data_IF_078803775084
#
_entry.id   IF_078803775084
#
_cell.length_a   1.000
_cell.length_b   1.000
_cell.length_c   1.000
_cell.angle_alpha   90.00
_cell.angle_beta   90.00
_cell.angle_gamma   90.00
#
_symmetry.space_group_name_H-M   'P 1'
#
loop_
_entity.id
_entity.type
_entity.pdbx_description
1 polymer ?
#
# COMPACT_ATOMS: atom_id res chain seq x y z
N UNK A 1 -21.44 10.63 0.08
CA UNK A 1 -21.10 9.75 -0.57
C UNK A 1 -21.81 8.47 0.02
N UNK A 2 -22.01 7.72 -1.20
CA UNK A 2 -22.61 5.90 -0.68
C UNK A 2 -20.94 5.61 -0.04
N UNK A 3 -21.58 4.36 0.49
CA UNK A 3 -20.14 3.39 0.80
C UNK A 3 -20.28 2.09 -0.95
N UNK A 4 -18.94 1.84 -1.12
CA UNK A 4 -19.10 1.02 -1.92
C UNK A 4 -19.01 0.04 -1.80
N UNK A 5 -20.16 -0.61 -3.54
CA UNK A 5 -20.16 -2.24 -2.81
C UNK A 5 -19.09 -3.11 -2.61
N UNK A 6 -19.09 -4.43 -1.83
CA UNK A 6 -17.34 -4.67 -1.99
C UNK A 6 -18.42 -6.45 -1.39
N UNK A 7 -17.18 -7.55 -2.13
CA UNK A 7 -17.48 -8.47 -1.38
C UNK A 7 -16.22 -9.42 -1.90
N UNK A 8 -15.97 -10.56 -0.69
CA UNK A 8 -14.73 -11.61 -0.78
C UNK A 8 -15.21 -12.56 -0.53
N UNK A 9 -14.42 -13.84 -1.11
CA UNK A 9 -14.67 -15.23 -0.86
C UNK A 9 -13.62 -16.28 -0.78
N UNK A 10 -13.59 -16.89 -0.37
CA UNK A 10 -12.29 -17.99 -0.55
C UNK A 10 -13.50 -19.40 -0.90
N UNK A 11 -12.53 -19.95 -2.09
CA UNK A 11 -13.36 -21.80 -2.59
C UNK A 11 -11.89 -22.20 -3.18
N UNK A 12 -12.14 -23.28 -3.36
CA UNK A 12 -10.79 -24.04 -3.95
C UNK A 12 -11.18 -23.93 -5.53
N UNK A 13 -12.35 -23.66 -6.39
CA UNK A 13 -12.83 -23.36 -7.29
C UNK A 13 -13.18 -21.92 -6.96
N UNK A 14 -12.46 -21.44 -8.40
CA UNK A 14 -12.63 -19.76 -8.52
C UNK A 14 -14.08 -19.51 -9.19
N UNK A 15 -14.73 -20.32 -9.69
CA UNK A 15 -15.96 -19.87 -9.87
C UNK A 15 -17.10 -19.64 -9.20
N UNK A 16 -16.86 -20.57 -8.00
CA UNK A 16 -17.56 -20.54 -6.95
C UNK A 16 -17.45 -19.76 -5.67
N UNK A 17 -15.98 -19.22 -5.83
CA UNK A 17 -15.72 -17.87 -5.23
C UNK A 17 -16.25 -16.52 -5.66
N UNK A 18 -16.20 -16.73 -7.53
CA UNK A 18 -16.61 -15.01 -7.96
C UNK A 18 -18.24 -15.21 -7.85
N UNK A 19 -19.10 -16.76 -7.79
CA UNK A 19 -20.22 -16.29 -7.96
C UNK A 19 -21.21 -15.72 -5.95
N UNK A 20 -20.40 -16.28 -5.02
CA UNK A 20 -19.97 -15.20 -3.97
C UNK A 20 -20.36 -13.89 -3.82
N UNK A 21 -19.20 -13.68 -3.92
CA UNK A 21 -18.62 -12.63 -4.27
C UNK A 21 -19.79 -11.50 -5.19
N UNK A 22 -20.42 -12.20 -6.16
CA UNK A 22 -21.36 -11.65 -6.90
C UNK A 22 -22.33 -11.28 -6.49
N UNK A 23 -22.64 -12.71 -5.71
CA UNK A 23 -24.01 -12.23 -4.75
C UNK A 23 -23.93 -11.17 -3.63
N UNK A 24 -22.79 -11.22 -2.75
CA UNK A 24 -22.32 -9.81 -1.97
C UNK A 24 -22.78 -8.73 -2.82
N UNK A 25 -21.99 -8.66 -3.72
CA UNK A 25 -21.86 -7.13 -4.36
C UNK A 25 -23.26 -6.72 -5.12
N UNK A 26 -24.13 -7.56 -5.75
CA UNK A 26 -25.38 -7.42 -5.92
C UNK A 26 -26.12 -6.97 -4.54
N UNK A 27 -25.93 -7.62 -3.86
CA UNK A 27 -27.10 -7.21 -2.33
C UNK A 27 -26.90 -6.38 -1.95
N UNK A 28 -25.49 -5.59 -1.71
CA UNK A 28 -24.93 -4.01 -1.38
C UNK A 28 -25.57 -3.40 -2.72
N UNK A 29 -25.46 -3.55 -3.68
CA UNK A 29 -25.86 -2.31 -4.64
C UNK A 29 -27.61 -2.12 -4.18
N UNK A 30 -28.41 -3.05 -3.94
CA UNK A 30 -29.67 -3.02 -3.66
C UNK A 30 -30.10 -1.88 -2.02
N UNK A 31 -28.79 -1.75 -1.40
CA UNK A 31 -28.99 -1.09 0.01
C UNK A 31 -29.44 0.01 -0.74
N UNK A 32 -29.88 0.95 0.48
CA UNK A 32 -29.61 2.93 0.06
C UNK A 32 -28.40 3.62 0.70
N UNK A 33 -27.65 2.27 1.34
CA UNK A 33 -26.04 3.51 1.94
C UNK A 33 -24.92 2.56 1.07
N UNK A 34 -25.21 2.02 0.09
CA UNK A 34 -24.41 1.71 -1.04
C UNK A 34 -24.44 2.12 -2.37
N UNK A 35 -23.84 2.69 -2.92
CA UNK A 35 -23.33 2.84 -4.37
C UNK A 35 -24.41 2.24 -5.51
N UNK A 36 -25.35 2.98 -6.03
CA UNK A 36 -26.02 1.86 -6.92
C UNK A 36 -25.48 1.65 -8.65
N UNK A 37 -24.56 2.64 -9.02
CA UNK A 37 -24.15 2.76 -10.17
C UNK A 37 -22.50 2.96 -10.55
N UNK A 38 -22.00 1.80 -10.08
CA UNK A 38 -20.60 1.87 -10.10
C UNK A 38 -19.84 1.53 -11.28
N UNK A 39 -18.39 2.27 -11.53
CA UNK A 39 -17.99 2.74 -12.46
C UNK A 39 -16.88 1.70 -12.61
N UNK A 40 -15.85 1.43 -11.53
CA UNK A 40 -14.47 0.83 -11.72
C UNK A 40 -14.57 -0.19 -10.83
N UNK A 41 -13.82 -1.20 -11.13
CA UNK A 41 -14.09 -2.34 -10.41
C UNK A 41 -12.66 -2.45 -9.86
N UNK A 42 -12.61 -3.03 -8.12
CA UNK A 42 -11.04 -3.00 -7.84
C UNK A 42 -11.10 -4.70 -7.54
N UNK A 43 -10.04 -5.39 -8.38
CA UNK A 43 -10.06 -6.82 -8.12
C UNK A 43 -8.73 -7.56 -7.67
N UNK A 44 -8.74 -7.92 -6.39
CA UNK A 44 -7.44 -8.75 -5.86
C UNK A 44 -7.66 -10.13 -5.94
N UNK A 45 -6.63 -11.02 -6.01
CA UNK A 45 -7.03 -12.54 -5.81
C UNK A 45 -5.60 -12.45 -5.38
N UNK A 46 -5.82 -13.95 -4.64
CA UNK A 46 -4.56 -15.05 -4.16
C UNK A 46 -3.83 -15.61 -5.08
N UNK A 47 -2.49 -15.71 -5.01
CA UNK A 47 -1.95 -16.42 -6.06
C UNK A 47 -1.89 -17.92 -6.33
N UNK A 48 -3.26 -18.47 -5.43
CA UNK A 48 -3.88 -19.79 -5.99
C UNK A 48 -4.71 -19.49 -7.42
N UNK A 49 -4.95 -18.41 -7.53
CA UNK A 49 -6.06 -17.85 -8.56
C UNK A 49 -5.45 -17.44 -9.73
N UNK A 50 -4.05 -17.11 -9.79
CA UNK A 50 -3.03 -16.19 -10.87
C UNK A 50 -3.11 -16.84 -12.36
N UNK A 51 -3.52 -18.33 -12.57
CA UNK A 51 -3.37 -19.00 -13.48
C UNK A 51 -4.64 -18.97 -14.07
N UNK A 52 -5.82 -18.26 -13.33
CA UNK A 52 -7.16 -18.19 -14.18
C UNK A 52 -7.63 -16.62 -13.93
N UNK A 53 -6.69 -15.66 -13.81
CA UNK A 53 -6.57 -14.08 -13.48
C UNK A 53 -7.78 -13.78 -15.18
N UNK A 54 -7.36 -14.54 -16.08
CA UNK A 54 -8.30 -14.23 -17.45
C UNK A 54 -9.49 -14.28 -17.19
N UNK A 55 -9.91 -15.58 -16.93
CA UNK A 55 -10.93 -16.19 -16.84
C UNK A 55 -11.81 -15.21 -15.51
N UNK A 56 -11.05 -15.40 -14.65
CA UNK A 56 -11.90 -14.41 -13.31
C UNK A 56 -12.55 -13.03 -14.49
N UNK A 57 -11.45 -12.70 -14.68
CA UNK A 57 -11.69 -11.27 -15.19
C UNK A 57 -12.85 -10.77 -16.22
N UNK A 58 -12.60 -11.76 -17.05
CA UNK A 58 -13.89 -11.89 -18.00
C UNK A 58 -15.49 -12.30 -17.56
N UNK A 59 -15.00 -13.07 -16.32
CA UNK A 59 -16.26 -13.52 -15.80
C UNK A 59 -17.21 -12.42 -15.21
N UNK A 60 -16.50 -11.82 -14.28
CA UNK A 60 -17.12 -10.51 -13.23
C UNK A 60 -17.12 -9.73 -14.47
N UNK A 61 -16.48 -9.72 -15.48
CA UNK A 61 -17.10 -8.29 -16.27
C UNK A 61 -18.34 -8.79 -17.30
N UNK A 62 -18.59 -9.79 -17.57
CA UNK A 62 -19.58 -10.47 -18.71
C UNK A 62 -21.01 -10.41 -17.18
N UNK A 63 -20.91 -10.44 -15.61
CA UNK A 63 -21.78 -10.64 -14.76
C UNK A 63 -22.03 -8.90 -14.04
N UNK A 64 -21.00 -8.21 -14.61
CA UNK A 64 -21.24 -6.69 -13.82
C UNK A 64 -21.16 -5.71 -15.64
N UNK A 65 -21.53 -5.68 -16.65
CA UNK A 65 -21.31 -4.76 -17.57
C UNK A 65 -21.88 -3.77 -17.57
N UNK A 66 -22.28 -3.21 -16.15
CA UNK A 66 -22.32 -1.87 -15.77
C UNK A 66 -21.15 -1.06 -15.33
N UNK A 67 -19.95 -2.18 -14.91
CA UNK A 67 -18.68 -1.99 -14.38
C UNK A 67 -17.58 -1.96 -15.64
N UNK A 68 -17.40 -1.17 -16.68
CA UNK A 68 -16.82 -0.85 -17.60
C UNK A 68 -14.89 -1.15 -17.35
N UNK A 69 -14.71 -0.62 -16.14
CA UNK A 69 -13.57 -0.44 -15.97
C UNK A 69 -12.85 -1.45 -14.68
N UNK A 70 -12.01 -1.78 -14.81
CA UNK A 70 -11.40 -3.01 -13.74
C UNK A 70 -9.72 -2.49 -13.49
N UNK A 71 -9.33 -2.75 -12.45
CA UNK A 71 -7.69 -2.48 -11.88
C UNK A 71 -7.66 -3.65 -11.06
N UNK A 72 -6.22 -3.62 -10.60
CA UNK A 72 -6.06 -4.66 -9.18
C UNK A 72 -4.70 -5.50 -9.93
N UNK A 73 -4.32 -6.43 -9.07
CA UNK A 73 -2.94 -7.57 -8.87
C UNK A 73 -3.35 -9.05 -7.73
N UNK A 74 -2.49 -10.16 -7.97
CA UNK A 74 -2.61 -10.76 -7.37
C UNK A 74 -1.80 -10.59 -6.06
N UNK A 75 -1.85 -10.89 -4.92
CA UNK A 75 -1.06 -10.95 -3.70
C UNK A 75 -0.75 -12.54 -3.28
N UNK A 76 0.33 -12.81 -2.21
CA UNK A 76 0.25 -13.78 -1.55
C UNK A 76 -0.82 -14.36 -0.55
N UNK A 77 -1.52 -12.57 -0.27
CA UNK A 77 -2.46 -12.80 0.61
C UNK A 77 -3.29 -11.10 0.30
N UNK A 78 -4.46 -11.60 0.15
CA UNK A 78 -5.45 -10.31 0.12
C UNK A 78 -5.99 -9.75 1.26
N UNK A 79 -6.45 -8.73 1.05
CA UNK A 79 -7.41 -7.87 2.44
C UNK A 79 -8.75 -7.63 1.94
N UNK A 80 -9.75 -7.80 2.65
CA UNK A 80 -11.02 -7.35 2.44
C UNK A 80 -11.60 -7.10 4.10
N UNK A 81 -12.37 -6.17 4.42
CA UNK A 81 -12.85 -5.32 5.45
C UNK A 81 -11.89 -6.04 6.99
N UNK A 82 -12.21 -7.04 7.32
CA UNK A 82 -11.64 -7.44 8.53
C UNK A 82 -11.46 -8.88 8.48
N UNK A 83 -11.12 -9.42 7.33
CA UNK A 83 -10.28 -10.45 7.02
C UNK A 83 -9.22 -10.26 6.28
N UNK A 84 -8.27 -11.52 6.55
CA UNK A 84 -6.92 -11.63 5.51
C UNK A 84 -6.69 -12.92 5.28
N UNK A 85 -6.63 -13.30 3.90
CA UNK A 85 -6.80 -14.22 3.13
C UNK A 85 -5.15 -14.96 2.75
N UNK A 86 -4.45 -15.71 3.54
CA UNK A 86 -3.20 -15.93 3.50
C UNK A 86 -3.63 -17.51 3.32
N UNK A 87 -2.35 -17.96 2.25
CA UNK A 87 -2.51 -19.68 2.05
C UNK A 87 -3.44 -20.35 1.30
N UNK A 88 -4.43 -19.58 1.09
CA UNK A 88 -5.88 -19.97 0.90
C UNK A 88 -6.03 -19.23 -0.49
N UNK A 89 -7.28 -19.97 -1.28
CA UNK A 89 -7.46 -19.80 -2.39
C UNK A 89 -8.89 -18.27 -2.44
N UNK A 90 -8.77 -17.55 -2.61
CA UNK A 90 -9.11 -16.27 -2.41
C UNK A 90 -9.32 -15.63 -3.36
N UNK A 91 -10.80 -14.35 -3.23
CA UNK A 91 -11.00 -13.18 -4.36
C UNK A 91 -11.42 -12.11 -3.31
N UNK A 92 -11.40 -10.71 -3.66
CA UNK A 92 -11.67 -9.61 -3.19
C UNK A 92 -12.11 -8.89 -4.18
N UNK A 93 -13.29 -8.07 -4.18
CA UNK A 93 -13.90 -7.06 -5.39
C UNK A 93 -14.41 -5.79 -4.37
N UNK A 94 -14.04 -4.14 -4.56
CA UNK A 94 -14.47 -3.61 -4.40
C UNK A 94 -15.38 -2.83 -5.87
N UNK A 95 -16.43 -2.50 -5.61
CA UNK A 95 -16.95 -1.66 -6.44
C UNK A 95 -17.29 -0.47 -6.42
N UNK A 96 -16.37 0.70 -6.79
CA UNK A 96 -16.32 2.29 -6.44
C UNK A 96 -17.46 3.29 -7.65
N UNK A 97 -18.28 4.00 -7.05
CA UNK A 97 -18.63 4.75 -8.19
C UNK A 97 -17.98 5.89 -7.91
N UNK A 98 -17.78 6.33 -9.04
CA UNK A 98 -16.55 7.24 -9.45
C UNK A 98 -17.12 8.14 -10.95
N UNK A 99 -17.17 9.49 -11.31
CA UNK A 99 -17.55 10.17 -12.29
C UNK A 99 -16.10 9.46 -13.70
N UNK A 100 -16.83 9.53 -14.89
CA UNK A 100 -15.60 8.37 -15.40
C UNK A 100 -14.21 9.61 -15.84
N UNK A 101 -14.60 10.95 -15.60
CA UNK A 101 -13.65 12.19 -15.44
C UNK A 101 -12.88 12.38 -14.63
N UNK A 102 -12.77 11.43 -13.54
CA UNK A 102 -12.36 11.42 -12.20
C UNK A 102 -11.42 10.38 -12.04
N UNK A 103 -11.09 9.42 -12.90
CA UNK A 103 -9.79 8.59 -13.11
C UNK A 103 -9.99 7.99 -14.21
N UNK A 104 -8.50 7.25 -14.31
CA UNK A 104 -8.30 6.72 -15.83
C UNK A 104 -7.27 5.34 -15.26
N UNK A 105 -7.73 4.36 -15.76
CA UNK A 105 -7.12 3.69 -15.63
C UNK A 105 -5.94 3.56 -16.84
N UNK A 106 -4.64 2.79 -16.19
CA UNK A 106 -3.42 3.02 -17.49
C UNK A 106 -2.69 1.61 -17.02
N UNK A 107 -1.75 1.29 -17.89
CA UNK A 107 -1.02 -0.02 -17.92
C UNK A 107 0.07 0.26 -18.77
N UNK A 108 1.10 -0.64 -18.99
CA UNK A 108 2.42 -0.57 -19.72
C UNK A 108 2.34 -0.58 -20.77
N UNK A 109 1.08 -1.00 -21.64
CA UNK A 109 0.45 -0.80 -22.90
C UNK A 109 -0.54 0.59 -23.37
N UNK A 110 -0.72 0.78 -22.23
CA UNK A 110 -1.79 2.19 -22.21
C UNK A 110 -1.64 3.20 -20.99
N UNK A 111 -0.19 4.16 -21.50
CA UNK A 111 0.10 4.28 -20.12
C UNK A 111 -0.28 6.09 -19.65
N UNK A 112 -0.33 6.11 -18.58
CA UNK A 112 -0.82 7.37 -18.15
C UNK A 112 0.11 8.57 -18.86
N UNK A 113 -0.48 9.27 -20.07
CA UNK A 113 0.30 10.68 -20.84
C UNK A 113 1.25 11.52 -19.96
N UNK A 114 2.07 12.24 -19.71
CA UNK A 114 2.69 13.17 -18.82
C UNK A 114 2.10 14.11 -18.33
N UNK A 115 1.72 14.66 -17.34
CA UNK A 115 1.34 15.91 -16.76
C UNK A 115 0.98 16.81 -17.82
N UNK A 116 1.75 17.49 -18.52
CA UNK A 116 1.18 18.48 -19.45
C UNK A 116 0.83 18.27 -20.52
N UNK A 117 0.82 17.02 -20.64
CA UNK A 117 0.41 16.83 -22.35
C UNK A 117 -1.40 16.62 -22.64
N UNK A 118 -2.02 16.86 -21.25
CA UNK A 118 -3.60 15.98 -21.55
C UNK A 118 -4.82 17.03 -21.17
N UNK A 119 -5.62 16.98 -21.48
CA UNK A 119 -7.08 17.51 -20.31
C UNK A 119 -7.31 16.89 -19.57
N UNK A 120 -6.59 15.38 -19.23
CA UNK A 120 -7.01 14.35 -17.47
C UNK A 120 -5.39 15.33 -17.00
N UNK A 121 -5.71 15.68 -15.42
CA UNK A 121 -5.04 16.11 -15.31
C UNK A 121 -5.15 14.84 -13.57
N UNK A 122 -4.22 14.32 -13.75
CA UNK A 122 -3.76 13.28 -12.85
C UNK A 122 -2.94 13.78 -11.38
N UNK A 123 -3.86 13.18 -10.34
CA UNK A 123 -2.88 14.30 -8.67
C UNK A 123 -3.01 13.21 -8.08
N UNK A 124 -2.87 12.03 -8.09
CA UNK A 124 -2.41 10.67 -7.41
C UNK A 124 -2.89 9.52 -8.44
N UNK A 125 -2.14 7.81 -8.06
CA UNK A 125 -2.34 6.77 -8.95
C UNK A 125 -2.31 5.71 -7.78
N UNK A 126 -3.02 4.63 -7.91
CA UNK A 126 -3.20 3.61 -7.27
C UNK A 126 -2.06 3.11 -8.18
N UNK A 127 -1.03 2.15 -8.08
CA UNK A 127 0.06 1.56 -8.79
C UNK A 127 0.20 0.09 -8.51
N UNK A 128 0.00 -1.09 -9.20
CA UNK A 128 0.41 -2.31 -9.08
C UNK A 128 1.59 -2.58 -9.91
N UNK A 129 2.72 -3.23 -9.63
CA UNK A 129 3.84 -3.31 -10.14
C UNK A 129 4.48 -4.51 -10.25
N UNK A 130 4.75 -5.16 -11.20
CA UNK A 130 6.00 -6.81 -11.06
C UNK A 130 7.47 -6.53 -11.24
N UNK A 131 7.49 -6.96 -9.56
CA UNK A 131 8.69 -7.01 -8.99
C UNK A 131 9.69 -7.63 -9.63
N UNK A 132 9.48 -8.57 -10.90
CA UNK A 132 10.41 -8.60 -11.92
C UNK A 132 10.92 -7.41 -13.50
N UNK A 133 10.24 -6.17 -13.04
CA UNK A 133 10.81 -5.71 -14.29
C UNK A 133 11.77 -4.66 -13.67
N UNK A 134 12.74 -4.81 -14.84
CA UNK A 134 14.22 -4.19 -14.46
C UNK A 134 13.69 -2.80 -14.01
N UNK A 135 14.47 -2.22 -13.10
CA UNK A 135 14.36 -0.84 -12.59
C UNK A 135 13.03 0.00 -12.19
N UNK A 136 12.07 -1.23 -11.40
CA UNK A 136 10.47 -1.18 -11.12
C UNK A 136 11.14 0.38 -9.92
N UNK A 137 12.19 0.85 -9.51
CA UNK A 137 11.46 2.13 -8.36
C UNK A 137 11.76 2.93 -9.61
N UNK A 138 12.69 2.91 -10.47
CA UNK A 138 12.91 4.30 -11.51
C UNK A 138 11.53 4.45 -12.20
N UNK A 139 10.81 3.48 -12.39
CA UNK A 139 8.89 3.35 -12.62
C UNK A 139 8.51 4.22 -11.75
N UNK A 140 8.73 3.73 -10.82
CA UNK A 140 7.66 4.32 -9.93
C UNK A 140 7.98 5.41 -9.56
N UNK A 141 8.82 6.46 -9.85
CA UNK A 141 9.61 7.85 -9.49
C UNK A 141 8.91 8.24 -10.64
N UNK A 142 9.16 7.67 -12.03
CA UNK A 142 8.68 8.01 -13.22
C UNK A 142 7.49 8.68 -13.62
N UNK A 143 6.63 7.43 -12.60
CA UNK A 143 4.95 7.51 -12.77
C UNK A 143 4.68 9.07 -11.60
N UNK A 144 5.16 9.28 -10.28
CA UNK A 144 5.18 10.18 -9.38
C UNK A 144 4.97 11.62 -10.32
N UNK A 145 6.62 11.57 -11.20
CA UNK A 145 6.45 12.97 -12.11
C UNK A 145 5.53 12.72 -13.27
N UNK A 146 4.06 11.90 -13.32
CA UNK A 146 3.44 12.31 -14.13
C UNK A 146 2.33 12.19 -13.53
N UNK A 147 1.93 12.37 -11.88
CA UNK A 147 0.53 13.17 -11.47
C UNK A 147 1.61 14.31 -11.01
N UNK A 148 0.31 15.24 -10.81
CA UNK A 148 0.29 16.43 -10.31
C UNK A 148 0.90 17.03 -8.43
N UNK A 149 0.12 16.29 -7.46
CA UNK A 149 0.81 15.82 -6.09
C UNK A 149 2.03 15.32 -5.90
N UNK A 150 2.79 14.55 -7.29
CA UNK A 150 3.87 13.66 -6.55
C UNK A 150 3.69 12.33 -6.08
N UNK A 151 2.37 12.41 -5.44
CA UNK A 151 2.05 10.68 -4.98
C UNK A 151 1.44 9.96 -5.40
N UNK A 152 2.25 8.56 -5.51
CA UNK A 152 1.45 7.71 -5.80
C UNK A 152 1.51 7.00 -4.47
N UNK A 153 0.37 5.68 -4.84
CA UNK A 153 0.50 4.47 -3.98
C UNK A 153 -0.07 3.32 -4.53
N UNK A 154 0.27 2.15 -3.55
CA UNK A 154 0.16 0.81 -4.24
C UNK A 154 1.33 -0.02 -3.69
N UNK A 155 1.46 -0.99 -4.65
CA UNK A 155 2.79 -2.16 -3.93
C UNK A 155 2.66 -3.11 -5.16
N UNK A 156 4.36 -3.99 -5.23
CA UNK A 156 4.60 -4.51 -5.75
C UNK A 156 3.91 -6.30 -5.97
N UNK A 157 3.17 -6.36 -6.84
CA UNK A 157 2.57 -8.18 -7.05
C UNK A 157 3.40 -8.79 -6.10
N UNK A 158 2.86 -9.67 -5.24
CA UNK A 158 3.94 -10.50 -4.53
C UNK A 158 2.87 -11.95 -5.22
N UNK A 159 3.90 -13.04 -5.17
CA UNK A 159 3.23 -14.91 -5.99
C UNK A 159 4.49 -15.16 -5.77
N UNK A 160 3.79 -16.89 -5.76
CA UNK A 160 4.66 -18.08 -5.67
C UNK A 160 4.70 -18.15 -6.95
N UNK A 161 3.42 -18.07 -7.77
CA UNK A 161 3.30 -18.71 -8.62
C UNK A 161 3.24 -17.84 -10.43
N UNK A 162 3.58 -16.62 -10.15
CA UNK A 162 3.72 -15.58 -11.25
C UNK A 162 3.14 -14.51 -11.05
N UNK A 163 3.32 -13.29 -10.95
CA UNK A 163 2.70 -12.37 -10.77
C UNK A 163 1.81 -11.88 -11.65
N UNK A 164 0.33 -11.35 -12.10
CA UNK A 164 -0.65 -10.86 -12.78
C UNK A 164 -1.54 -9.78 -12.11
N UNK A 165 -1.30 -8.52 -13.04
CA UNK A 165 -1.92 -7.25 -12.99
C UNK A 165 -3.07 -7.10 -13.59
N UNK A 166 -4.05 -6.32 -13.24
CA UNK A 166 -5.95 -6.18 -14.02
C UNK A 166 -5.27 -5.04 -14.28
N UNK A 167 -5.85 -4.65 -15.48
CA UNK A 167 -6.19 -3.18 -16.47
C UNK A 167 -6.54 -3.51 -17.39
N UNK A 168 -8.36 -3.13 -17.17
CA UNK A 168 -9.25 -3.04 -18.15
C UNK A 168 -9.77 -1.89 -17.84
N UNK A 169 -10.36 -1.24 -19.80
CA UNK A 169 -10.51 0.15 -19.57
C UNK A 169 -11.73 -0.17 -20.81
N UNK A 170 -13.48 -0.06 -20.11
CA UNK A 170 -14.41 -0.43 -21.16
C UNK A 170 -14.14 0.95 -22.32
N UNK A 171 -14.75 2.25 -21.63
CA UNK A 171 -15.47 3.22 -21.67
C UNK A 171 -13.96 4.49 -22.76
N UNK A 172 -12.51 3.69 -22.73
CA UNK A 172 -11.81 4.64 -23.62
C UNK A 172 -11.56 6.07 -23.07
N UNK A 173 -10.99 5.97 -21.61
CA UNK A 173 -10.02 6.35 -20.61
C UNK A 173 -8.74 6.24 -22.17
N UNK A 174 -8.81 5.13 -22.72
CA UNK A 174 -7.61 4.77 -24.28
C UNK A 174 -8.27 4.18 -25.26
N UNK A 175 -8.64 4.64 -25.85
CA UNK A 175 -9.72 4.06 -26.92
C UNK A 175 -8.56 3.42 -27.83
N UNK A 176 -8.40 2.39 -28.21
CA UNK A 176 -7.97 1.79 -29.03
C UNK A 176 -6.23 1.27 -28.58
N UNK A 177 -6.10 0.99 -27.21
CA UNK A 177 -4.37 1.12 -26.95
C UNK A 177 -4.61 -0.22 -26.07
N UNK A 178 -5.71 -0.57 -25.06
CA UNK A 178 -5.75 -1.83 -24.24
C UNK A 178 -4.93 -3.09 -24.92
N UNK A 179 -4.44 -3.73 -24.01
CA UNK A 179 -4.33 -5.06 -24.59
C UNK A 179 -5.76 -5.84 -24.92
N UNK A 180 -6.63 -6.97 -25.06
CA UNK A 180 -7.75 -6.77 -25.86
C UNK A 180 -8.33 -8.09 -24.29
N UNK A 181 -7.36 -8.50 -23.59
CA UNK A 181 -7.74 -9.47 -22.46
C UNK A 181 -8.05 -8.78 -21.09
N UNK A 182 -7.24 -7.32 -20.49
CA UNK A 182 -7.33 -6.46 -19.56
C UNK A 182 -5.83 -7.68 -18.36
N UNK A 183 -5.35 -8.73 -18.68
CA UNK A 183 -4.60 -9.32 -17.95
C UNK A 183 -3.26 -8.99 -18.60
N UNK A 184 -2.10 -8.56 -17.71
CA UNK A 184 -1.19 -7.68 -17.71
C UNK A 184 0.08 -9.11 -16.63
N UNK A 185 1.22 -9.14 -17.16
CA UNK A 185 2.88 -9.19 -16.69
C UNK A 185 3.54 -8.58 -17.03
N UNK A 186 4.03 -8.04 -16.38
CA UNK A 186 5.44 -7.34 -15.98
C UNK A 186 5.08 -5.78 -15.98
N UNK A 187 5.96 -4.77 -15.64
CA UNK A 187 5.37 -3.46 -16.06
C UNK A 187 4.62 -3.04 -14.55
N UNK A 188 3.91 -1.40 -14.89
CA UNK A 188 3.25 -1.43 -14.27
C UNK A 188 2.05 -0.88 -15.23
N UNK A 189 0.86 -1.07 -13.91
CA UNK A 189 -0.42 -0.70 -14.26
C UNK A 189 -1.32 -0.45 -13.09
N UNK A 190 -2.81 0.24 -13.05
CA UNK A 190 -3.16 1.15 -11.78
C UNK A 190 -3.97 1.70 -12.30
N UNK A 191 -4.82 2.80 -11.68
CA UNK A 191 -5.70 4.06 -11.62
C UNK A 191 -5.15 4.91 -11.23
N UNK A 192 -5.18 6.01 -12.32
CA UNK A 192 -4.46 7.78 -12.01
C UNK A 192 -6.31 8.06 -11.57
N UNK A 193 -5.96 9.01 -10.86
CA UNK A 193 -7.48 9.66 -10.03
C UNK A 193 -7.34 11.46 -10.20
N UNK A 194 -8.00 12.70 -10.56
CA UNK A 194 -8.27 13.76 -10.12
C UNK A 194 -8.28 14.18 -8.73
N UNK A 195 -7.92 15.47 -8.97
CA UNK A 195 -8.17 16.30 -7.35
C UNK A 195 -9.73 15.59 -6.69
N UNK A 196 -10.46 15.56 -7.77
CA UNK A 196 -12.04 15.83 -7.26
C UNK A 196 -12.37 14.18 -7.16
N UNK A 197 -11.69 13.53 -7.23
CA UNK A 197 -11.65 12.11 -6.43
C UNK A 197 -11.41 11.64 -5.11
N UNK A 198 -10.90 13.06 -4.60
CA UNK A 198 -10.86 13.10 -2.95
C UNK A 198 -10.26 11.86 -2.27
N UNK A 199 -9.21 11.72 -2.58
CA UNK A 199 -8.74 10.40 -1.68
C UNK A 199 -7.81 10.96 -0.36
N UNK A 200 -7.36 10.62 0.29
CA UNK A 200 -6.48 10.45 1.17
C UNK A 200 -5.62 9.52 1.61
N UNK A 201 -4.29 9.36 1.58
CA UNK A 201 -3.49 8.41 1.86
C UNK A 201 -2.34 8.58 3.01
N UNK A 202 -1.96 7.50 3.89
CA UNK A 202 -1.36 7.23 4.97
C UNK A 202 -0.13 5.71 4.85
N UNK A 203 1.18 6.53 5.28
CA UNK A 203 2.22 5.35 5.38
C UNK A 203 2.28 5.35 6.94
N UNK A 204 2.15 3.78 7.17
CA UNK A 204 2.20 3.22 8.78
C UNK A 204 3.63 2.19 8.34
N UNK A 205 4.71 2.12 9.57
CA UNK A 205 5.98 1.56 9.87
C UNK A 205 6.11 0.36 10.32
N UNK A 206 6.25 0.10 9.99
CA UNK A 206 6.78 -1.97 11.11
C UNK A 206 7.75 -1.93 11.35
N UNK A 207 8.64 -1.14 11.45
CA UNK A 207 10.56 -1.18 12.34
C UNK A 207 10.28 -0.13 13.17
N UNK A 208 10.89 0.34 14.18
CA UNK A 208 11.67 0.51 15.15
C UNK A 208 12.94 0.39 15.20
N UNK A 209 13.42 2.15 15.35
CA UNK A 209 14.73 2.42 15.22
C UNK A 209 15.78 1.83 16.60
N UNK A 210 16.28 1.33 16.67
CA UNK A 210 17.62 0.40 17.89
C UNK A 210 18.79 1.27 17.99
N UNK A 211 18.98 2.47 17.20
CA UNK A 211 20.41 3.39 17.43
C UNK A 211 19.78 4.51 16.81
N UNK A 212 21.18 5.35 17.34
CA UNK A 212 20.62 6.87 17.21
C UNK A 212 20.89 6.93 15.29
N UNK A 213 20.33 8.13 15.14
CA UNK A 213 20.07 8.56 13.30
C UNK A 213 22.31 9.41 12.81
N UNK A 214 22.78 8.67 12.38
CA UNK A 214 24.21 8.70 11.31
C UNK A 214 24.29 9.24 10.45
N UNK A 215 24.84 10.42 10.41
CA UNK A 215 25.15 10.63 8.40
C UNK A 215 25.74 9.86 7.80
N UNK A 216 25.61 9.67 6.59
CA UNK A 216 26.45 8.55 5.81
C UNK A 216 27.22 9.79 5.33
N UNK A 217 28.62 9.72 5.44
CA UNK A 217 29.90 10.77 4.77
C UNK A 217 30.86 9.66 3.92
N UNK A 218 30.26 8.61 3.76
CA UNK A 218 31.32 7.86 2.76
C UNK A 218 30.55 6.35 2.05
N UNK A 219 30.02 6.18 0.89
CA UNK A 219 29.72 4.91 0.15
C UNK A 219 30.14 4.86 -1.02
N UNK A 220 30.32 3.78 -1.07
CA UNK A 220 30.53 3.24 -3.13
C UNK A 220 29.54 1.57 -3.12
N UNK A 221 28.54 2.19 -4.19
CA UNK A 221 27.66 1.53 -4.67
C UNK A 221 26.59 1.23 -3.60
N UNK A 222 26.34 -0.10 -3.53
CA UNK A 222 25.14 -0.19 -2.20
C UNK A 222 26.32 -0.42 -0.76
N UNK A 223 27.08 -0.43 -0.43
CA UNK A 223 27.96 -0.53 0.79
C UNK A 223 28.63 1.19 1.29
N UNK A 224 27.98 0.91 2.41
CA UNK A 224 28.30 2.40 3.03
C UNK A 224 29.44 1.93 4.15
N UNK A 225 30.47 2.89 3.54
CA UNK A 225 31.77 2.66 4.12
C UNK A 225 31.89 3.18 5.37
N UNK A 226 31.29 4.60 5.80
CA UNK A 226 31.57 5.90 6.91
C UNK A 226 30.02 6.40 7.27
N UNK A 227 30.53 6.36 8.78
CA UNK A 227 28.79 6.78 9.23
C UNK A 227 29.43 7.96 10.34
N UNK A 228 29.16 9.51 9.94
CA UNK A 228 29.54 10.73 10.95
C UNK A 228 31.19 10.62 11.11
N UNK A 229 32.07 10.29 9.90
CA UNK A 229 33.36 10.05 9.62
C UNK A 229 34.19 9.32 10.60
N UNK A 230 33.54 8.05 10.53
CA UNK A 230 34.04 7.10 11.29
C UNK A 230 33.25 5.35 10.12
N UNK A 231 34.21 4.17 10.41
CA UNK A 231 33.88 3.41 9.53
C UNK A 231 32.62 2.58 10.10
N UNK A 232 31.64 2.46 9.28
CA UNK A 232 30.17 2.00 9.14
C UNK A 232 30.34 0.65 10.06
N UNK A 233 31.06 -0.14 9.93
CA UNK A 233 31.19 -1.44 9.94
C UNK A 233 31.24 -1.03 12.22
N UNK A 234 32.40 -0.47 12.37
CA UNK A 234 32.79 -0.24 13.56
C UNK A 234 31.45 0.78 14.24
N UNK A 235 30.64 1.31 13.62
CA UNK A 235 29.96 1.98 14.08
C UNK A 235 28.31 0.96 14.42
N UNK A 236 28.42 0.30 13.55
CA UNK A 236 27.59 -0.84 13.43
C UNK A 236 27.40 -1.87 14.63
N UNK A 237 28.99 -1.89 15.19
CA UNK A 237 29.14 -3.17 15.78
C UNK A 237 28.93 -2.63 17.19
N UNK A 238 29.47 -1.05 17.58
CA UNK A 238 29.31 -0.33 18.91
C UNK A 238 27.70 -0.04 19.30
N UNK A 239 27.09 0.11 18.17
CA UNK A 239 25.22 0.50 18.47
C UNK A 239 24.45 -0.84 18.94
N UNK A 240 24.80 -2.04 17.76
CA UNK A 240 24.37 -3.43 18.39
C UNK A 240 24.43 -4.11 19.61
N UNK A 241 25.90 -3.65 20.01
CA UNK A 241 26.46 -4.43 21.07
C UNK A 241 27.10 -5.79 20.48
N UNK A 242 27.83 -5.78 19.46
CA UNK A 242 28.15 -6.84 19.04
C UNK A 242 29.32 -7.29 18.84
N UNK A 243 30.24 -8.86 18.87
CA UNK A 243 31.76 -8.56 18.68
C UNK A 243 31.83 -9.31 17.41
N UNK A 244 32.73 -9.63 16.63
CA UNK A 244 33.11 -10.38 15.06
C UNK A 244 33.80 -11.62 15.74
N UNK A 245 34.16 -11.79 17.29
CA UNK A 245 34.79 -12.71 17.89
C UNK A 245 34.11 -13.76 18.22
N UNK A 246 32.47 -13.24 18.54
CA UNK A 246 31.81 -14.62 18.44
C UNK A 246 30.62 -14.48 17.01
N UNK A 247 31.07 -14.98 16.27
CA UNK A 247 30.62 -14.58 14.95
C UNK A 247 29.20 -15.57 14.29
N UNK A 248 28.90 -16.43 15.12
CA UNK A 248 27.46 -17.06 15.62
C UNK A 248 26.51 -15.86 15.55
N UNK A 249 26.88 -15.42 17.06
CA UNK A 249 25.86 -14.29 17.52
C UNK A 249 25.86 -13.10 17.00
N UNK A 250 26.94 -12.14 16.15
CA UNK A 250 27.06 -11.51 15.16
C UNK A 250 26.35 -12.01 14.04
N UNK A 251 26.55 -12.94 13.48
CA UNK A 251 25.29 -13.28 12.31
C UNK A 251 23.83 -13.32 12.52
N UNK A 252 23.51 -13.79 13.17
CA UNK A 252 22.35 -14.27 14.04
C UNK A 252 21.40 -12.91 14.13
N UNK A 253 22.14 -11.88 14.91
CA UNK A 253 21.77 -10.27 15.08
C UNK A 253 21.67 -9.31 14.03
N UNK A 254 22.71 -9.21 12.74
CA UNK A 254 22.89 -8.71 11.74
C UNK A 254 21.83 -9.23 10.72
N UNK A 255 21.59 -10.51 10.90
CA UNK A 255 20.10 -10.85 10.06
C UNK A 255 18.93 -10.61 10.21
N UNK A 256 18.57 -10.01 11.36
CA UNK A 256 17.28 -9.66 12.12
C UNK A 256 17.31 -7.90 12.38
N UNK A 257 18.71 -7.27 11.73
CA UNK A 257 18.99 -5.72 11.71
C UNK A 257 18.87 -5.24 10.60
N UNK A 258 17.57 -4.30 10.50
CA UNK A 258 17.68 -3.59 9.04
C UNK A 258 18.16 -2.10 9.65
N UNK A 259 18.07 -1.53 7.91
CA UNK A 259 18.86 0.20 8.05
C UNK A 259 17.42 1.31 7.82
N UNK A 260 17.40 2.14 8.47
CA UNK A 260 16.27 3.23 7.55
C UNK A 260 17.20 3.83 6.88
N UNK A 261 16.56 4.52 5.70
CA UNK A 261 17.04 5.60 5.29
C UNK A 261 16.44 6.80 4.97
N UNK A 262 16.67 7.56 5.21
CA UNK A 262 16.21 8.91 4.87
C UNK A 262 17.14 9.81 4.10
N UNK A 263 16.26 10.72 2.77
CA UNK A 263 17.34 12.13 1.98
C UNK A 263 16.99 12.97 2.81
N UNK A 264 18.06 14.09 2.86
CA UNK A 264 17.78 15.35 3.21
C UNK A 264 16.69 16.20 2.50
N UNK A 265 16.22 16.01 1.12
CA UNK A 265 15.07 16.58 0.81
C UNK A 265 13.86 16.08 1.13
N UNK A 266 13.58 15.07 1.78
CA UNK A 266 12.44 14.45 1.97
C UNK A 266 12.24 14.73 3.50
N UNK A 267 13.35 14.91 4.48
CA UNK A 267 13.04 15.28 5.68
C UNK A 267 12.61 16.67 5.68
N UNK A 268 12.93 17.38 4.98
CA UNK A 268 12.90 18.94 4.41
C UNK A 268 11.13 19.18 4.12
N UNK A 269 10.68 18.14 3.84
CA UNK A 269 9.61 18.29 3.21
C UNK A 269 8.05 17.50 3.88
N UNK A 270 8.66 17.26 4.99
CA UNK A 270 7.68 16.19 5.74
C UNK A 270 7.65 17.02 7.56
N UNK A 271 6.07 17.76 6.69
CA UNK A 271 5.94 18.31 7.94
C UNK A 271 5.15 18.06 8.99
N UNK A 272 5.05 16.07 9.21
CA UNK A 272 4.38 15.98 10.41
C UNK A 272 5.44 16.16 11.55
N UNK A 273 4.76 16.13 13.28
CA UNK A 273 5.71 16.18 13.80
C UNK A 273 5.98 14.43 14.42
N UNK A 274 7.19 14.13 14.18
CA UNK A 274 7.27 13.13 14.77
C UNK A 274 7.54 12.90 16.33
N UNK A 275 7.66 11.77 16.42
CA UNK A 275 7.70 11.27 17.83
C UNK A 275 8.72 11.02 18.02
N UNK A 276 9.51 10.91 19.06
CA UNK A 276 10.83 10.42 19.44
C UNK A 276 10.75 8.92 19.45
N UNK A 277 11.61 8.16 18.62
CA UNK A 277 11.65 6.37 18.86
C UNK A 277 10.67 5.58 17.91
N UNK A 278 10.34 7.02 16.48
CA UNK A 278 9.48 6.13 15.51
C UNK A 278 10.26 6.69 14.38
N UNK A 279 10.14 6.08 13.35
CA UNK A 279 10.68 5.94 11.75
C UNK A 279 8.99 6.98 11.46
N UNK A 280 9.50 8.19 10.90
CA UNK A 280 8.33 9.26 9.82
C UNK A 280 8.30 8.58 8.29
N UNK A 281 7.23 9.24 7.58
CA UNK A 281 6.88 8.66 6.36
C UNK A 281 8.20 8.71 5.40
N UNK A 282 9.22 9.37 5.36
CA UNK A 282 10.29 9.65 4.95
C UNK A 282 11.37 8.85 4.82
N UNK A 283 11.70 7.64 5.88
CA UNK A 283 12.29 6.74 6.23
C UNK A 283 12.14 5.54 5.43
N UNK A 284 12.77 5.19 4.46
CA UNK A 284 12.90 3.60 3.71
C UNK A 284 13.70 2.64 4.27
N UNK A 285 13.19 1.57 4.41
CA UNK A 285 13.57 0.80 5.52
C UNK A 285 14.41 -0.48 4.39
N UNK A 286 15.61 -1.12 4.97
CA UNK A 286 16.29 -1.54 3.99
C UNK A 286 16.77 -2.89 4.45
N UNK A 287 17.28 -4.09 4.14
CA UNK A 287 18.32 -5.21 4.45
C UNK A 287 19.68 -5.23 4.36
N UNK A 288 20.23 -5.52 5.48
CA UNK A 288 21.65 -5.44 5.57
C UNK A 288 21.82 -6.51 4.84
N UNK A 289 22.36 -6.41 3.37
CA UNK A 289 22.83 -8.06 2.47
C UNK A 289 24.59 -8.66 2.65
N UNK A 290 25.69 -7.64 3.57
CA UNK A 290 26.84 -8.42 3.85
C UNK A 290 26.90 -7.61 4.87
N UNK A 291 28.60 -7.52 5.31
CA UNK A 291 29.49 -6.98 6.19
C UNK A 291 30.97 -7.35 4.69
N UNK A 292 31.64 -5.98 4.95
CA UNK A 292 33.16 -5.85 4.19
C UNK A 292 33.99 -5.49 5.09
N UNK A 293 34.20 -6.50 5.72
CA UNK A 293 35.40 -6.10 6.75
C UNK A 293 36.82 -5.66 6.13
N UNK A 294 37.24 -5.30 5.19
CA UNK A 294 38.45 -5.15 4.20
C UNK A 294 37.95 -3.65 4.36
N UNK A 295 37.04 -3.01 3.45
CA UNK A 295 36.50 -1.55 3.27
C UNK A 295 35.92 -1.03 4.87
N UNK A 296 35.79 -1.89 5.93
CA UNK A 296 34.79 -1.41 7.15
C UNK A 296 33.79 -1.48 6.76
N UNK A 297 32.85 -1.89 5.86
CA UNK A 297 31.22 -1.52 5.42
C UNK A 297 30.29 -2.16 6.05
N UNK A 298 29.42 -1.92 5.27
CA UNK A 298 27.87 -2.44 5.19
C UNK A 298 27.24 -2.35 3.80
N UNK A 299 27.03 -3.53 3.43
CA UNK A 299 26.39 -3.41 2.26
C UNK A 299 24.83 -3.75 2.81
N UNK A 300 23.55 -2.84 1.75
CA UNK A 300 22.91 -2.99 1.58
C UNK A 300 21.84 -2.94 0.67
N UNK A 301 20.60 -3.34 0.41
CA UNK A 301 19.87 -3.86 -0.44
C UNK A 301 19.52 -2.55 -1.80
N UNK A 302 20.11 -1.11 -1.09
CA UNK A 302 19.83 0.02 -2.20
C UNK A 302 21.69 0.30 -2.59
N UNK A 303 21.03 1.62 -3.20
CA UNK A 303 22.06 2.81 -3.09
C UNK A 303 22.41 4.08 -2.75
N UNK A 304 22.74 3.90 -1.81
CA UNK A 304 22.86 5.36 -0.29
C UNK A 304 23.26 6.35 -1.08
N UNK A 305 23.05 7.25 -1.01
CA UNK A 305 24.42 8.64 -0.72
C UNK A 305 24.80 9.30 -0.04
N UNK A 306 25.59 9.83 -0.10
CA UNK A 306 26.76 10.86 1.17
C UNK A 306 25.44 12.12 1.41
N UNK A 307 25.54 12.18 2.88
CA UNK A 307 24.58 13.05 2.78
C UNK A 307 23.18 12.64 3.09
N UNK A 308 23.37 11.11 2.86
CA UNK A 308 21.90 10.90 3.63
C UNK A 308 22.01 10.24 5.16
N UNK A 309 20.69 10.34 5.53
CA UNK A 309 20.93 9.87 6.81
C UNK A 309 20.55 8.25 7.40
N UNK A 310 21.03 7.64 8.17
CA UNK A 310 21.14 6.03 8.22
C UNK A 310 20.59 5.58 9.93
N UNK A 311 19.61 5.13 9.98
CA UNK A 311 19.78 3.61 11.57
C UNK A 311 19.54 2.84 11.73
N UNK A 312 20.07 1.94 12.35
CA UNK A 312 19.57 0.87 12.44
C UNK A 312 18.15 0.35 13.17
N UNK A 313 17.77 -0.59 12.81
CA UNK A 313 16.39 -0.57 13.34
C UNK A 313 15.84 -2.19 13.32
N UNK A 314 15.07 -2.82 13.81
CA UNK A 314 14.44 -3.99 13.72
C UNK A 314 13.02 -4.16 13.93
N UNK A 315 12.42 -4.98 13.28
CA UNK A 315 10.86 -5.32 13.52
C UNK A 315 10.64 -5.53 14.66
N UNK A 316 9.30 -4.59 14.67
CA UNK A 316 8.36 -4.49 15.97
C UNK A 316 7.17 -4.60 15.71
N UNK A 317 6.78 -6.06 16.36
CA UNK A 317 4.72 -5.36 16.45
C UNK A 317 4.26 -4.59 17.31
N UNK A 318 4.67 -4.37 18.04
CA UNK A 318 4.14 -3.08 19.09
C UNK A 318 4.16 -1.34 18.43
N UNK A 319 5.31 -1.45 17.86
CA UNK A 319 5.41 -0.21 17.52
C UNK A 319 4.81 -0.20 15.99
N UNK A 320 4.55 -1.10 15.11
CA UNK A 320 3.82 -1.57 13.87
C UNK A 320 2.50 -1.12 14.92
N UNK A 321 1.59 -2.07 15.54
CA UNK A 321 0.46 -1.39 15.97
C UNK A 321 0.14 -0.01 16.33
N UNK A 322 0.78 0.30 17.39
CA UNK A 322 0.76 1.96 17.72
C UNK A 322 0.79 2.44 16.21
N UNK A 323 2.04 2.69 15.41
CA UNK A 323 1.66 3.78 14.26
C UNK A 323 0.44 3.13 13.50
N UNK A 324 0.13 2.03 13.31
CA UNK A 324 -1.25 2.20 12.39
C UNK A 324 -2.23 2.03 13.24
N UNK A 325 -2.31 2.45 14.47
CA UNK A 325 -3.58 3.12 15.55
C UNK A 325 -3.30 4.52 15.00
N UNK A 326 -2.48 5.51 15.08
CA UNK A 326 -1.30 6.86 14.40
C UNK A 326 -1.86 6.83 13.53
N UNK A 327 -2.01 6.15 12.17
CA UNK A 327 -1.91 6.65 11.29
C UNK A 327 -3.91 6.72 10.85
N UNK A 328 -4.72 5.92 11.22
CA UNK A 328 -6.35 5.61 11.52
C UNK A 328 -6.73 6.76 12.22
N UNK A 329 -6.22 7.68 13.31
CA UNK A 329 -6.39 8.34 14.08
C UNK A 329 -5.97 10.18 13.29
N UNK A 330 -5.01 9.92 12.76
CA UNK A 330 -4.65 11.60 11.67
C UNK A 330 -6.19 11.28 10.74
N UNK A 331 -6.47 10.06 9.88
CA UNK A 331 -7.16 9.94 8.88
C UNK A 331 -8.60 10.61 9.53
N UNK A 332 -8.74 9.95 10.66
CA UNK A 332 -10.22 10.62 11.62
C UNK A 332 -9.86 11.95 12.08
N UNK A 333 -8.87 12.66 12.37
CA UNK A 333 -9.20 13.94 12.70
C UNK A 333 -8.73 14.89 11.47
N UNK A 334 -8.45 14.38 10.16
CA UNK A 334 -8.35 15.58 9.17
C UNK A 334 -10.14 15.53 8.13
N UNK A 335 -10.67 14.13 8.57
CA UNK A 335 -12.16 13.88 8.58
C UNK A 335 -12.78 14.57 9.23
N UNK A 336 -12.24 14.92 10.61
CA UNK A 336 -13.46 15.66 11.20
C UNK A 336 -13.55 16.64 11.47
N UNK A 337 -15.00 17.77 10.61
CA UNK A 337 -15.58 18.50 10.59
C UNK A 337 -15.19 19.45 11.85
N UNK A 338 -14.33 20.64 11.71
CA UNK A 338 -14.17 21.46 13.02
C UNK A 338 -15.36 22.30 14.14
N UNK A 339 -16.92 22.02 13.62
CA UNK A 339 -17.92 21.89 14.04
C UNK A 339 -18.74 20.77 14.04
N UNK A 340 -19.23 19.77 14.84
CA UNK A 340 -20.01 18.80 15.06
C UNK A 340 -21.50 19.57 15.21
N UNK A 341 -22.45 19.37 14.38
CA UNK A 341 -23.66 19.86 14.88
C UNK A 341 -24.01 18.28 15.91
N UNK A 342 -25.02 19.24 16.52
CA UNK A 342 -25.90 18.42 18.11
C UNK A 342 -26.23 17.13 17.48
N UNK A 343 -26.85 17.06 16.57
CA UNK A 343 -27.37 15.52 16.14
C UNK A 343 -26.15 14.43 15.78
N UNK A 344 -25.05 14.60 15.35
CA UNK A 344 -23.83 13.95 14.90
C UNK A 344 -23.09 13.88 16.24
N UNK A 345 -23.10 14.47 17.22
CA UNK A 345 -22.40 14.60 18.66
C UNK A 345 -23.87 13.57 19.17
N UNK A 346 -24.71 13.96 19.72
CA UNK A 346 -25.48 13.18 20.07
C UNK A 346 -25.43 11.39 19.85
N UNK A 347 -25.14 11.27 18.58
CA UNK A 347 -24.82 9.84 17.62
C UNK A 347 -23.56 9.43 17.97
N UNK A 348 -22.61 10.23 18.30
CA UNK A 348 -21.89 9.97 18.78
C UNK A 348 -21.21 9.40 20.45
N UNK A 349 -22.15 9.77 21.28
CA UNK A 349 -22.09 8.92 22.62
C UNK A 349 -23.65 8.04 22.54
N UNK A 350 -23.90 7.47 21.53
CA UNK A 350 -24.29 6.30 21.87
C UNK A 350 -23.76 4.97 22.06
N UNK A 351 -23.58 4.18 22.89
CA UNK A 351 -23.00 2.52 22.93
C UNK A 351 -22.84 1.52 21.50
N UNK A 352 -23.77 2.49 20.96
CA UNK A 352 -23.16 0.94 19.31
C UNK A 352 -22.21 2.05 18.74
N UNK A 353 -21.99 3.07 19.00
CA UNK A 353 -21.04 4.28 18.25
C UNK A 353 -19.63 3.75 17.54
N UNK A 354 -19.32 2.70 18.51
CA UNK A 354 -18.09 2.03 18.24
C UNK A 354 -17.89 1.59 17.00
N UNK A 355 -18.91 0.93 16.37
CA UNK A 355 -19.11 -0.56 15.44
C UNK A 355 -19.86 0.27 14.33
N UNK A 356 -20.06 1.04 14.45
CA UNK A 356 -21.11 2.12 13.40
C UNK A 356 -19.68 3.38 12.72
N UNK A 357 -19.70 3.72 11.22
CA UNK A 357 -19.11 4.39 10.34
C UNK A 357 -19.34 5.89 11.06
N UNK A 358 -18.85 6.83 11.39
CA UNK A 358 -19.09 8.12 12.25
C UNK A 358 -19.71 8.53 11.09
N UNK A 359 -20.67 9.10 11.75
CA UNK A 359 -21.74 9.88 10.92
C UNK A 359 -21.32 11.48 10.32
N UNK A 360 -20.33 11.72 10.77
CA UNK A 360 -19.43 13.14 10.18
C UNK A 360 -18.32 12.74 9.28
N UNK A 361 -17.67 11.29 9.05
CA UNK A 361 -17.00 10.97 8.74
C UNK A 361 -17.35 9.92 7.20
N UNK A 362 -17.27 10.86 6.03
CA UNK A 362 -17.42 10.06 4.77
C UNK A 362 -16.64 9.67 3.96
N UNK A 363 -16.10 8.07 4.44
CA UNK A 363 -15.15 6.90 3.61
C UNK A 363 -16.28 6.34 3.01
N UNK A 364 -16.23 6.00 1.94
CA UNK A 364 -17.15 6.06 0.83
C UNK A 364 -16.08 4.02 0.66
N UNK A 365 -15.10 3.82 0.92
CA UNK A 365 -13.98 2.62 0.72
C UNK A 365 -12.66 3.32 0.85
N UNK A 366 -11.83 1.99 1.03
CA UNK A 366 -10.26 2.24 1.82
C UNK A 366 -9.87 1.11 0.73
N UNK A 367 -8.67 1.57 0.39
CA UNK A 367 -7.70 0.45 -0.18
C UNK A 367 -6.47 0.06 0.95
N UNK A 368 -6.35 -1.14 1.41
CA UNK A 368 -5.01 -1.03 2.33
C UNK A 368 -3.76 -2.49 1.64
N UNK A 369 -2.56 -1.50 0.87
CA UNK A 369 -1.94 -2.26 0.64
C UNK A 369 -0.83 -2.79 1.58
N UNK A 370 -0.32 -3.26 2.41
CA UNK A 370 0.62 -3.65 3.45
C UNK A 370 1.41 -4.80 3.13
N UNK A 371 3.29 -4.76 3.82
CA UNK A 371 4.03 -5.74 3.53
C UNK A 371 3.57 -7.03 3.95
N UNK A 372 4.11 -8.17 2.69
CA UNK A 372 3.41 -9.62 3.09
C UNK A 372 3.99 -10.30 4.46
N UNK A 373 5.55 -9.41 4.63
CA UNK A 373 5.72 -9.62 5.96
C UNK A 373 5.18 -9.49 7.50
N UNK A 374 3.88 -8.34 6.82
CA UNK A 374 3.37 -7.97 7.86
C UNK A 374 2.07 -8.49 8.52
N UNK A 375 0.99 -9.36 7.50
CA UNK A 375 0.25 -9.93 7.72
C UNK A 375 -0.07 -11.30 8.57
N UNK A 376 -1.03 -11.64 8.96
CA UNK A 376 -1.02 -12.96 9.69
C UNK A 376 -0.46 -12.87 10.85
N UNK A 377 -0.11 -13.64 11.64
CA UNK A 377 0.70 -13.94 12.66
C UNK A 377 1.51 -12.58 13.33
N UNK A 378 2.38 -11.82 12.45
CA UNK A 378 2.93 -10.62 12.95
C UNK A 378 2.01 -9.55 13.62
N UNK A 379 1.11 -9.75 13.47
CA UNK A 379 0.13 -8.49 14.40
C UNK A 379 -0.37 -9.65 15.70
N UNK A 380 0.14 -10.63 15.73
CA UNK A 380 -0.23 -11.88 16.83
C UNK A 380 -1.68 -12.47 16.53
N UNK A 381 -2.31 -12.64 15.78
CA UNK A 381 -3.68 -13.11 15.22
C UNK A 381 -3.88 -13.16 14.04
N UNK A 382 -4.45 -13.90 13.30
CA UNK A 382 -4.95 -13.93 11.55
C UNK A 382 -6.27 -12.20 12.06
N UNK A 383 -5.62 -11.32 10.66
CA UNK A 383 -6.76 -10.01 10.67
C UNK A 383 -6.87 -9.03 11.86
N UNK A 384 -5.50 -9.36 12.43
CA UNK A 384 -5.71 -8.49 13.62
C UNK A 384 -5.12 -6.82 13.46
N UNK A 385 -3.95 -6.50 12.02
CA UNK A 385 -3.93 -5.96 11.63
C UNK A 385 -5.41 -4.75 10.83
N UNK A 386 -6.48 -5.99 9.95
CA UNK A 386 -7.36 -5.02 9.87
C UNK A 386 -8.54 -4.77 10.79
N UNK A 387 -8.29 -5.58 12.06
CA UNK A 387 -9.18 -5.16 12.91
C UNK A 387 -8.44 -3.95 13.63
N UNK A 388 -7.35 -3.59 13.39
CA UNK A 388 -7.36 -2.24 14.12
C UNK A 388 -7.70 -0.96 13.31
N UNK A 389 -7.84 -1.39 12.35
CA UNK A 389 -8.21 -0.37 11.13
C UNK A 389 -9.87 0.20 11.46
N UNK A 390 -10.13 -1.57 11.25
CA UNK A 390 -11.82 -1.51 11.24
C UNK A 390 -12.28 -0.56 13.06
N UNK A 391 -11.45 -1.01 14.11
CA UNK A 391 -11.91 -0.41 15.53
C UNK A 391 -11.17 1.23 15.36
N UNK A 392 -10.62 1.62 14.60
CA UNK A 392 -10.36 2.73 14.09
C UNK A 392 -11.20 4.07 13.53
N UNK A 393 -11.24 3.54 12.04
CA UNK A 393 -12.38 4.10 11.21
C UNK A 393 -13.90 3.42 10.81
N UNK A 394 -14.59 2.37 11.98
CA UNK A 394 -15.54 2.12 11.64
C UNK A 394 -15.75 1.16 10.57
N UNK A 395 -16.81 0.34 10.16
CA UNK A 395 -17.06 -0.34 9.42
C UNK A 395 -17.32 -0.10 7.81
N UNK A 396 -15.93 0.49 7.31
CA UNK A 396 -15.78 1.25 6.27
C UNK A 396 -14.94 -0.25 5.10
N UNK A 397 -15.94 -0.13 3.69
CA UNK A 397 -15.40 -0.91 2.76
C UNK A 397 -13.97 -1.03 2.66
N UNK A 398 -13.58 -2.23 2.77
CA UNK A 398 -12.27 -2.27 2.85
C UNK A 398 -11.77 -3.14 1.30
N UNK A 399 -10.49 -3.13 0.44
CA UNK A 399 -10.30 -4.04 -0.26
C UNK A 399 -8.21 -3.82 -0.25
N UNK A 400 -7.67 -5.01 -0.41
CA UNK A 400 -6.30 -4.94 -0.62
C UNK A 400 -5.67 -6.03 -0.93
N UNK A 401 -4.00 -5.82 -0.67
CA UNK A 401 -3.27 -7.28 -0.96
C UNK A 401 -1.97 -7.21 0.23
N UNK A 402 -1.19 -8.20 0.09
CA UNK A 402 -0.13 -8.29 0.96
C UNK A 402 0.98 -7.95 -0.34
N UNK A 403 1.72 -7.01 -0.05
CA UNK A 403 2.68 -6.48 -1.27
C UNK A 403 4.22 -7.14 -1.30
N UNK A 404 4.60 -7.50 -2.23
CA UNK A 404 6.20 -7.59 -1.95
C UNK A 404 6.88 -6.29 -1.84
N UNK A 405 6.36 -5.28 -2.00
CA UNK A 405 7.21 -4.03 -1.41
C UNK A 405 5.76 -2.91 -1.49
N UNK A 406 5.75 -2.08 -0.45
CA UNK A 406 4.57 -0.85 -0.67
C UNK A 406 5.18 0.28 -1.57
N UNK A 407 4.20 1.17 -2.22
CA UNK A 407 4.35 2.04 -2.88
C UNK A 407 3.91 3.49 -2.31
N UNK A 408 5.07 4.66 -2.17
CA UNK A 408 3.79 5.91 -1.70
C UNK A 408 4.65 6.98 -1.93
N UNK A 409 4.10 7.77 -2.31
CA UNK A 409 4.61 9.17 -2.50
C UNK A 409 5.93 9.08 -3.75
N UNK A 410 7.15 8.44 -3.76
CA UNK A 410 7.75 8.13 -4.85
C UNK A 410 8.72 7.13 -4.51
N UNK A 411 8.25 6.17 -3.48
CA UNK A 411 9.39 5.28 -3.08
C UNK A 411 9.08 3.79 -3.05
N UNK A 412 10.06 3.09 -3.13
CA UNK A 412 9.38 1.85 -2.80
C UNK A 412 9.78 1.61 -1.27
N UNK A 413 8.64 1.15 -0.47
CA UNK A 413 8.91 0.49 0.87
C UNK A 413 8.98 -0.68 1.34
N UNK A 414 9.19 -1.52 2.46
CA UNK A 414 9.15 -2.46 2.80
C UNK A 414 9.17 -2.32 4.67
N UNK A 415 8.18 -3.49 4.61
CA UNK A 415 7.62 -3.38 6.13
C UNK A 415 6.40 -2.11 6.82
N UNK A 416 6.25 -1.65 5.87
CA UNK A 416 5.18 -1.04 5.61
C UNK A 416 3.73 -1.18 5.15
N UNK A 417 2.36 -0.45 5.96
CA UNK A 417 1.50 -0.50 5.25
C UNK A 417 1.25 0.82 4.59
N UNK A 418 0.24 0.40 3.62
CA UNK A 418 -0.07 2.05 2.72
C UNK A 418 -1.99 2.06 3.42
N UNK A 419 -2.33 3.16 3.58
CA UNK A 419 -4.34 2.76 3.84
C UNK A 419 -4.27 4.03 2.68
N UNK A 420 -5.24 3.83 2.20
CA UNK A 420 -5.74 5.23 1.03
C UNK A 420 -7.37 4.64 1.50
N UNK A 421 -7.71 5.99 1.46
CA UNK A 421 -9.21 6.11 1.87
C UNK A 421 -9.95 6.94 0.45
N UNK A 422 -10.83 6.81 0.43
CA UNK A 422 -12.05 7.50 -0.25
C UNK A 422 -12.73 8.31 0.53
N UNK A 423 -12.90 9.74 0.21
CA UNK A 423 -13.68 10.50 0.56
C UNK A 423 -14.15 11.47 -0.01
N UNK A 424 -15.52 12.10 0.66
CA UNK A 424 -16.58 12.81 0.04
C UNK A 424 -15.79 14.19 0.49
N UNK A 425 -16.07 15.47 -0.38
CA UNK A 425 -15.78 16.56 -0.39
C UNK A 425 -17.46 16.97 0.76
N UNK A 426 -16.94 17.44 1.73
CA UNK A 426 -18.35 18.15 2.48
C UNK A 426 -18.48 19.21 2.21
#
# INVERSE_FOLDING_TARGET
MKLFPYGHATHPQWPMAAGLVLAQLRAHMTLPGFASAPTLGLLYITDHYAAHAQDILDHLSAELPEVPDWSGTVGVGIASNNVEYFDEPALAVMLCELPHDQYRVFSGVSPLPPAASGRFKAHTALVHADSSTPDVAGLIEEMAGRVDSGYVFGGLASSRNGTVQFALSGYGNVKGQGAAGGVFRGGLSGVAFTQAAALMSRVTQGCQPISANHEITACEGNVVTELDGQPALDVMLAELGISLDEPREALAKVRTTLVGLSSPEDVLNDTQVHRSGQFGAEVVVRHIIGLDPARKGIAVTDTPGVGMTMAFCERNAVAARADLVRVCAEIREELEPEELSLEVASALSAPEAESAPHPARRIAGAIYVSCSGRGGPHFGAPSAELQIVRRALGDVPLVGFFAGGEIARHHLYGYTGVLTVFTSPI
#
